data_IF_403467921062
#
_entry.id   IF_403467921062
#
_cell.length_a   1.000
_cell.length_b   1.000
_cell.length_c   1.000
_cell.angle_alpha   90.00
_cell.angle_beta   90.00
_cell.angle_gamma   90.00
#
_symmetry.space_group_name_H-M   'P 1'
#
loop_
_entity.id
_entity.type
_entity.pdbx_description
1 polymer ?
#
# COMPACT_ATOMS: atom_id res chain seq x y z
N UNK A 1 -1.44 8.00 29.37
CA UNK A 1 -1.16 6.99 30.59
C UNK A 1 -2.85 6.46 31.19
N UNK A 2 -3.36 5.33 30.84
CA UNK A 2 -4.32 5.04 31.64
C UNK A 2 -4.33 5.41 33.55
N UNK A 3 -4.75 5.89 34.31
CA UNK A 3 -4.38 5.97 35.53
C UNK A 3 -5.35 4.65 35.67
N UNK A 4 -5.01 3.51 36.93
CA UNK A 4 -5.87 2.90 37.49
C UNK A 4 -7.02 2.72 37.63
N UNK A 5 -8.14 2.07 37.45
CA UNK A 5 -9.69 2.23 37.38
C UNK A 5 -10.32 2.54 36.35
N UNK A 6 -9.69 3.77 35.26
CA UNK A 6 -10.19 4.34 34.70
C UNK A 6 -11.13 3.18 33.79
N UNK A 7 -12.30 3.68 33.45
CA UNK A 7 -13.10 2.27 32.45
C UNK A 7 -13.52 2.73 31.28
N UNK A 8 -12.33 4.12 30.96
CA UNK A 8 -11.98 4.61 29.35
C UNK A 8 -12.25 3.78 28.12
N UNK A 9 -12.85 4.07 27.24
CA UNK A 9 -12.59 2.99 25.54
C UNK A 9 -11.05 3.68 25.49
N UNK A 10 -10.32 2.88 25.13
CA UNK A 10 -8.85 3.44 24.53
C UNK A 10 -8.97 3.33 23.15
N UNK A 11 -8.14 4.27 21.70
CA UNK A 11 -7.34 4.26 20.95
C UNK A 11 -6.10 4.09 21.11
N UNK A 12 -5.26 3.01 20.32
CA UNK A 12 -3.80 2.52 20.37
C UNK A 12 -3.63 2.65 18.90
N UNK A 13 -2.34 3.08 18.58
CA UNK A 13 -1.85 3.48 16.82
C UNK A 13 -0.38 2.81 17.50
N UNK A 14 0.13 1.37 16.90
CA UNK A 14 1.11 1.12 17.14
C UNK A 14 2.01 1.21 15.27
N UNK A 15 2.59 1.78 15.06
CA UNK A 15 3.56 2.28 13.79
C UNK A 15 4.76 1.52 13.66
N UNK A 16 5.00 0.57 13.26
CA UNK A 16 6.29 -0.15 13.33
C UNK A 16 7.23 -0.10 11.76
N UNK A 17 8.23 0.36 11.82
CA UNK A 17 9.41 1.08 10.77
C UNK A 17 9.47 -0.30 10.28
N UNK A 18 9.22 -1.57 10.28
CA UNK A 18 9.30 -2.63 9.58
C UNK A 18 7.87 -2.88 8.41
N UNK A 19 7.84 -3.74 7.17
CA UNK A 19 9.45 -4.00 6.37
C UNK A 19 9.93 -3.13 6.05
N UNK A 20 10.02 -1.92 6.50
CA UNK A 20 11.07 -0.60 5.33
C UNK A 20 12.20 -1.02 5.86
N UNK A 21 12.61 -0.42 4.38
CA UNK A 21 14.73 -0.49 4.10
C UNK A 21 15.01 -0.19 5.97
N UNK A 22 16.09 -0.78 5.95
CA UNK A 22 17.06 -1.54 5.59
C UNK A 22 17.05 -2.93 5.80
N UNK A 23 16.35 -3.59 5.20
CA UNK A 23 16.40 -4.92 4.81
C UNK A 23 17.14 -6.01 6.01
N UNK A 24 18.22 -5.76 5.66
CA UNK A 24 18.60 -6.72 6.40
C UNK A 24 19.30 -6.44 7.81
N UNK A 25 18.60 -5.42 8.24
CA UNK A 25 18.44 -5.07 9.86
C UNK A 25 17.33 -5.81 10.62
N UNK A 26 17.58 -7.59 10.85
CA UNK A 26 16.47 -7.89 11.21
C UNK A 26 17.34 -9.16 12.29
N UNK A 27 16.18 -9.37 13.37
CA UNK A 27 16.84 -10.65 14.46
C UNK A 27 16.79 -11.98 13.45
N UNK A 28 18.29 -12.56 14.10
CA UNK A 28 18.92 -13.65 13.30
C UNK A 28 17.83 -15.04 13.01
N UNK A 29 16.98 -14.95 14.79
CA UNK A 29 15.74 -16.32 14.66
C UNK A 29 14.98 -16.11 13.18
N UNK A 30 14.58 -15.27 12.64
CA UNK A 30 13.76 -14.99 11.83
C UNK A 30 14.43 -14.80 10.13
N UNK A 31 15.93 -14.55 10.32
CA UNK A 31 17.00 -14.06 8.95
C UNK A 31 17.04 -16.03 8.65
N UNK A 32 17.23 -16.90 9.89
CA UNK A 32 17.17 -18.40 9.58
C UNK A 32 16.30 -18.79 8.55
N UNK A 33 14.91 -18.31 8.18
CA UNK A 33 13.77 -18.81 7.88
C UNK A 33 13.83 -18.34 6.67
N UNK A 34 14.82 -17.79 5.83
CA UNK A 34 14.23 -17.62 4.74
C UNK A 34 16.17 -17.53 3.76
N UNK A 35 16.20 -18.25 3.44
CA UNK A 35 17.63 -18.46 3.18
C UNK A 35 17.40 -17.92 1.42
N UNK A 36 18.03 -16.83 1.29
CA UNK A 36 17.97 -15.74 -0.01
C UNK A 36 18.17 -16.98 -1.62
N UNK A 37 18.54 -17.99 -1.67
CA UNK A 37 18.82 -19.08 -2.32
C UNK A 37 17.37 -19.26 -2.82
N UNK A 38 16.82 -20.19 -1.85
CA UNK A 38 15.49 -20.54 -2.09
C UNK A 38 14.66 -18.94 -2.80
N UNK A 39 14.50 -18.19 -2.18
CA UNK A 39 13.36 -16.69 -3.12
C UNK A 39 13.21 -16.88 -4.58
N UNK A 40 11.91 -17.05 -4.64
CA UNK A 40 11.54 -16.97 -5.61
C UNK A 40 11.22 -15.60 -6.18
N UNK A 41 11.37 -14.77 -7.52
CA UNK A 41 11.06 -13.56 -8.43
C UNK A 41 9.62 -13.71 -8.42
N UNK A 42 8.69 -12.75 -8.34
CA UNK A 42 8.10 -12.30 -9.03
C UNK A 42 7.85 -12.31 -10.69
N UNK A 43 6.82 -12.74 -11.27
CA UNK A 43 6.82 -12.52 -12.63
C UNK A 43 7.11 -11.45 -13.72
N UNK A 44 6.91 -10.47 -12.71
CA UNK A 44 7.22 -9.33 -13.22
C UNK A 44 8.79 -8.58 -12.98
N UNK A 45 9.38 -9.45 -12.47
CA UNK A 45 11.12 -8.85 -12.68
C UNK A 45 11.81 -9.23 -13.90
N UNK A 46 12.54 -8.22 -14.22
CA UNK A 46 13.59 -8.95 -15.41
C UNK A 46 14.04 -9.80 -15.47
N UNK A 47 14.33 -11.19 -16.23
CA UNK A 47 14.81 -12.10 -16.73
C UNK A 47 16.42 -11.85 -16.74
N UNK A 48 16.77 -10.64 -17.04
CA UNK A 48 17.78 -10.17 -18.15
C UNK A 48 19.05 -9.51 -17.34
N UNK A 49 18.57 -9.35 -15.81
CA UNK A 49 19.26 -8.85 -15.12
C UNK A 49 20.83 -9.11 -14.20
N UNK A 50 22.21 -8.97 -14.07
CA UNK A 50 22.71 -9.61 -13.60
C UNK A 50 23.35 -10.09 -12.56
N UNK A 51 23.98 -11.12 -12.50
CA UNK A 51 24.15 -12.17 -11.25
C UNK A 51 23.82 -11.71 -9.91
N UNK A 52 25.03 -10.68 -9.65
CA UNK A 52 24.75 -10.05 -8.85
C UNK A 52 23.83 -8.75 -7.95
N UNK A 53 22.85 -8.11 -9.76
CA UNK A 53 21.43 -7.66 -9.37
C UNK A 53 21.02 -8.35 -8.41
N UNK A 54 20.70 -9.46 -9.18
CA UNK A 54 19.68 -10.91 -9.11
C UNK A 54 19.88 -11.62 -7.70
N UNK A 55 21.38 -11.62 -6.96
CA UNK A 55 21.56 -12.15 -5.46
C UNK A 55 21.31 -11.04 -4.64
N UNK A 56 21.42 -9.73 -5.17
CA UNK A 56 21.14 -8.60 -4.06
C UNK A 56 19.84 -8.26 -3.91
N UNK A 57 18.75 -8.33 -5.08
CA UNK A 57 17.26 -9.04 -4.80
C UNK A 57 16.91 -9.78 -3.83
N UNK A 58 17.14 -11.43 -4.31
CA UNK A 58 17.10 -12.23 -3.42
C UNK A 58 17.14 -12.02 -2.22
N UNK A 59 18.76 -11.04 -1.62
CA UNK A 59 18.74 -10.91 0.00
C UNK A 59 18.19 -9.82 0.63
N UNK A 60 17.42 -9.23 -0.13
CA UNK A 60 16.62 -7.77 0.36
C UNK A 60 15.00 -8.82 0.84
N UNK A 61 14.63 -9.83 -0.77
CA UNK A 61 13.28 -9.69 -0.43
C UNK A 61 13.31 -11.30 0.56
N UNK A 62 14.45 -11.86 1.16
CA UNK A 62 14.34 -12.90 2.26
C UNK A 62 14.74 -11.97 3.75
N UNK A 63 15.30 -10.64 3.45
CA UNK A 63 15.55 -9.94 5.14
C UNK A 63 14.16 -9.52 5.24
N UNK A 64 13.31 -8.86 3.73
CA UNK A 64 11.75 -8.13 3.85
C UNK A 64 10.88 -8.91 4.34
N UNK A 65 11.04 -10.85 4.61
CA UNK A 65 9.95 -11.78 4.58
C UNK A 65 10.38 -11.57 6.46
N UNK A 66 11.81 -12.05 6.54
CA UNK A 66 11.93 -12.04 7.94
C UNK A 66 11.68 -10.99 8.43
N UNK A 67 11.03 -9.67 8.54
CA UNK A 67 10.39 -8.83 8.79
C UNK A 67 9.20 -8.88 9.14
N UNK A 68 8.60 -9.06 8.09
CA UNK A 68 6.77 -9.44 7.91
C UNK A 68 6.88 -10.82 9.24
N UNK A 69 7.57 -11.85 9.34
CA UNK A 69 7.42 -12.78 10.00
C UNK A 69 7.82 -12.29 11.73
N UNK A 70 8.55 -11.44 11.78
CA UNK A 70 8.89 -10.98 13.35
C UNK A 70 7.55 -10.12 13.65
N UNK A 71 6.99 -8.95 12.86
CA UNK A 71 5.78 -8.27 12.73
C UNK A 71 4.55 -9.63 13.11
N UNK A 72 4.18 -10.43 12.27
CA UNK A 72 3.33 -11.47 12.65
C UNK A 72 3.45 -11.93 14.18
N UNK A 73 4.60 -12.11 14.56
CA UNK A 73 4.95 -12.41 15.77
C UNK A 73 4.76 -11.37 17.03
N UNK A 74 4.68 -10.94 16.95
CA UNK A 74 4.60 -9.02 17.43
C UNK A 74 2.65 -8.87 17.62
N UNK A 75 2.46 -8.96 16.58
CA UNK A 75 0.42 -8.91 16.35
C UNK A 75 -0.04 -10.24 16.88
N UNK A 76 0.72 -11.85 16.74
CA UNK A 76 0.10 -12.45 17.87
C UNK A 76 0.03 -12.57 18.86
N UNK A 77 0.61 -12.00 19.29
CA UNK A 77 1.64 -11.62 21.36
C UNK A 77 -0.16 -10.53 21.20
N UNK A 78 0.14 -9.65 21.11
CA UNK A 78 -1.19 -8.07 21.19
C UNK A 78 -2.41 -9.18 21.12
N UNK A 79 -2.67 -10.23 19.73
CA UNK A 79 -3.96 -10.56 19.77
C UNK A 79 -4.30 -11.71 20.58
N UNK A 80 -3.39 -12.49 21.35
CA UNK A 80 -3.44 -13.15 22.61
C UNK A 80 -3.54 -12.71 24.01
N UNK A 81 -3.28 -11.46 24.07
CA UNK A 81 -3.61 -10.38 25.26
C UNK A 81 -4.62 -10.05 25.25
N UNK A 82 -5.30 -9.85 24.14
CA UNK A 82 -6.47 -9.08 24.00
C UNK A 82 -7.51 -10.39 23.61
N UNK A 83 -7.48 -11.64 24.12
CA UNK A 83 -8.20 -12.80 23.75
C UNK A 83 -7.99 -13.27 25.32
N UNK A 84 -6.87 -12.88 26.28
CA UNK A 84 -6.87 -13.59 27.58
C UNK A 84 -7.26 -12.44 28.23
N UNK A 85 -7.38 -11.15 28.26
CA UNK A 85 -7.82 -10.05 29.38
C UNK A 85 -9.32 -9.76 29.46
N UNK A 86 -10.23 -10.22 30.85
CA UNK A 86 -11.42 -9.38 30.78
C UNK A 86 -11.55 -7.93 30.61
N UNK A 87 -12.34 -7.79 29.85
CA UNK A 87 -13.06 -5.77 29.55
C UNK A 87 -13.67 -5.65 31.03
N UNK A 88 -12.54 -4.12 31.71
CA UNK A 88 -12.51 -3.87 32.80
C UNK A 88 -14.13 -3.23 33.16
N UNK A 89 -14.72 -2.75 31.81
CA UNK A 89 -16.04 -2.17 31.45
C UNK A 89 -17.45 -3.28 30.92
N UNK A 90 -16.80 -4.40 31.14
CA UNK A 90 -17.71 -5.57 30.65
C UNK A 90 -17.21 -7.16 30.98
N UNK A 91 -16.86 -7.14 32.19
CA UNK A 91 -16.26 -8.68 32.80
C UNK A 91 -16.42 -9.91 32.62
N UNK A 92 -17.54 -9.86 31.79
CA UNK A 92 -18.12 -11.74 31.57
C UNK A 92 -17.90 -11.29 29.94
N UNK A 93 -16.99 -10.47 28.92
CA UNK A 93 -16.62 -10.55 28.11
C UNK A 93 -14.69 -10.02 28.12
N UNK A 94 -14.27 -10.55 26.74
CA UNK A 94 -12.50 -10.59 26.54
C UNK A 94 -12.73 -9.09 25.73
N UNK A 95 -11.47 -8.69 25.73
CA UNK A 95 -11.01 -7.58 25.03
C UNK A 95 -10.88 -7.68 23.71
N UNK A 96 -11.01 -8.93 23.56
CA UNK A 96 -11.24 -8.93 21.86
C UNK A 96 -12.57 -8.76 21.13
N UNK A 97 -13.94 -8.89 21.92
CA UNK A 97 -15.03 -9.07 21.70
C UNK A 97 -15.23 -7.62 21.77
N UNK A 98 -14.64 -6.58 22.68
CA UNK A 98 -15.20 -5.37 22.72
C UNK A 98 -14.38 -4.12 21.80
N UNK A 99 -12.90 -4.69 20.66
CA UNK A 99 -11.95 -4.04 20.47
C UNK A 99 -12.00 -4.00 19.17
N UNK A 100 -11.77 -3.35 18.54
CA UNK A 100 -11.52 -3.16 16.63
C UNK A 100 -10.01 -3.33 16.78
N UNK A 101 -9.40 -4.48 16.01
CA UNK A 101 -8.20 -4.43 15.56
C UNK A 101 -8.09 -4.35 14.05
N UNK A 102 -7.33 -3.38 13.98
CA UNK A 102 -7.38 -3.14 12.24
C UNK A 102 -5.16 -3.07 11.84
N UNK A 103 -5.24 -4.35 11.12
CA UNK A 103 -3.51 -4.51 10.44
C UNK A 103 -3.62 -4.13 9.03
N UNK A 104 -2.54 -3.29 8.57
CA UNK A 104 -2.54 -2.42 7.27
C UNK A 104 -1.16 -2.15 7.30
N UNK A 105 -1.13 -1.04 5.90
CA UNK A 105 0.02 -0.73 5.17
C UNK A 105 -0.12 0.86 5.40
N UNK A 106 0.53 1.68 5.06
CA UNK A 106 0.69 3.20 4.26
C UNK A 106 0.65 2.93 3.01
N UNK A 107 1.85 2.06 2.47
CA UNK A 107 1.77 1.68 1.33
C UNK A 107 2.86 0.67 1.32
N UNK A 108 2.82 -0.14 -0.25
CA UNK A 108 3.63 -1.39 -0.62
C UNK A 108 4.99 -1.06 -0.63
N UNK A 109 5.81 -2.10 -1.25
CA UNK A 109 6.99 -1.94 -1.76
C UNK A 109 7.26 -2.52 -3.09
N UNK A 110 8.40 -2.06 -3.89
CA UNK A 110 8.38 -2.41 -5.22
C UNK A 110 9.43 -3.69 -5.27
N UNK A 111 9.99 -3.70 -4.65
CA UNK A 111 11.19 -5.19 -4.35
C UNK A 111 11.85 -5.53 -5.82
N UNK A 112 12.19 -4.71 -7.01
CA UNK A 112 12.34 -5.10 -7.89
C UNK A 112 11.59 -5.41 -9.13
N UNK A 113 10.34 -5.73 -8.70
CA UNK A 113 8.99 -5.42 -9.41
C UNK A 113 8.98 -4.60 -10.53
N UNK A 114 9.24 -4.56 -11.99
CA UNK A 114 9.32 -3.98 -13.27
C UNK A 114 10.60 -3.04 -12.53
N UNK A 115 11.54 -3.74 -12.36
CA UNK A 115 12.99 -2.92 -12.69
C UNK A 115 12.80 -2.09 -11.30
N UNK A 116 11.77 -1.75 -10.55
CA UNK A 116 11.25 -0.61 -9.45
C UNK A 116 11.68 -0.85 -7.72
N UNK A 117 11.99 -0.06 -7.13
CA UNK A 117 12.62 -0.14 -6.05
C UNK A 117 11.48 0.83 -5.19
N UNK A 118 11.32 0.61 -3.98
CA UNK A 118 10.53 1.08 -2.88
C UNK A 118 9.19 1.26 -3.03
N UNK A 119 8.69 2.99 -2.93
CA UNK A 119 6.71 3.30 -3.47
C UNK A 119 6.75 4.18 -4.19
N UNK A 120 5.64 4.75 -4.75
CA UNK A 120 5.55 6.17 -5.79
C UNK A 120 5.24 5.61 -7.02
N UNK A 121 4.99 4.26 -7.64
CA UNK A 121 4.35 3.59 -8.57
C UNK A 121 3.23 3.78 -8.79
N UNK A 122 2.02 3.17 -9.59
CA UNK A 122 1.41 3.29 -9.63
C UNK A 122 1.03 1.75 -9.58
N UNK A 123 1.77 0.82 -10.10
CA UNK A 123 1.83 -0.76 -9.80
C UNK A 123 1.35 -1.09 -8.38
N UNK A 124 1.28 -2.65 -8.60
CA UNK A 124 0.12 -3.52 -7.45
C UNK A 124 0.86 -2.88 -6.01
N UNK A 125 2.24 -3.47 -6.31
CA UNK A 125 3.32 -3.61 -5.22
C UNK A 125 3.70 -2.16 -4.63
N UNK A 126 3.31 -1.37 -5.00
CA UNK A 126 3.56 0.51 -4.66
C UNK A 126 1.77 0.62 -3.92
N UNK A 127 1.10 0.38 -4.66
CA UNK A 127 -0.22 0.77 -3.90
C UNK A 127 -0.95 -0.50 -3.30
N UNK A 128 -0.97 -1.13 -3.89
CA UNK A 128 -1.95 -2.13 -3.11
C UNK A 128 -1.51 -2.56 -1.36
N UNK A 129 -1.73 -2.64 -0.03
CA UNK A 129 -1.12 -3.15 1.33
C UNK A 129 -2.34 -3.89 1.64
N UNK A 130 -1.79 -4.14 2.60
CA UNK A 130 -2.84 -5.78 3.30
C UNK A 130 -3.78 -4.62 4.08
N UNK A 131 -5.24 -4.89 4.56
CA UNK A 131 -6.05 -4.55 5.78
C UNK A 131 -6.58 -5.41 5.80
N UNK A 132 -6.33 -6.17 6.93
CA UNK A 132 -6.89 -6.88 8.13
C UNK A 132 -7.50 -6.12 8.91
N UNK A 133 -8.99 -6.94 9.24
CA UNK A 133 -9.84 -6.30 10.67
C UNK A 133 -10.39 -7.05 11.66
N UNK A 134 -10.59 -7.53 12.45
CA UNK A 134 -10.90 -8.41 13.44
C UNK A 134 -11.72 -7.82 14.45
N UNK A 135 -12.95 -7.91 14.52
CA UNK A 135 -14.13 -7.56 15.49
C UNK A 135 -14.76 -8.91 15.86
N UNK A 136 -14.56 -9.49 17.18
CA UNK A 136 -15.32 -11.07 17.03
C UNK A 136 -16.77 -10.64 17.35
N UNK A 137 -17.50 -11.13 16.81
CA UNK A 137 -19.34 -11.19 17.06
C UNK A 137 -19.49 -9.63 16.14
N UNK A 138 -19.03 -8.96 15.42
CA UNK A 138 -19.75 -8.13 14.64
C UNK A 138 -19.02 -8.29 13.15
N UNK A 139 -17.83 -8.19 12.93
CA UNK A 139 -17.10 -8.85 11.59
C UNK A 139 -17.48 -10.40 11.63
N UNK A 140 -17.79 -10.76 10.62
CA UNK A 140 -17.91 -12.60 10.09
C UNK A 140 -16.42 -12.47 10.28
N UNK A 141 -15.95 -14.22 10.77
CA UNK A 141 -14.50 -14.73 10.73
C UNK A 141 -14.57 -15.10 9.49
N UNK A 142 -13.10 -15.18 8.56
CA UNK A 142 -12.77 -15.51 7.22
C UNK A 142 -13.62 -15.20 6.19
N UNK A 143 -14.10 -14.28 6.10
CA UNK A 143 -14.76 -13.12 5.20
C UNK A 143 -13.33 -12.48 4.49
N UNK A 144 -13.20 -12.73 2.81
CA UNK A 144 -12.99 -11.52 2.27
C UNK A 144 -13.80 -10.98 1.39
N UNK A 145 -13.12 -10.00 0.53
CA UNK A 145 -13.84 -9.16 -0.19
C UNK A 145 -12.65 -8.48 -1.55
N UNK A 146 -13.58 -8.16 -2.47
CA UNK A 146 -12.62 -7.75 -4.04
C UNK A 146 -12.91 -6.34 -3.58
N UNK A 147 -14.06 -6.20 -3.01
CA UNK A 147 -14.35 -4.33 -3.44
C UNK A 147 -12.88 -3.25 -2.85
N UNK A 148 -12.61 -2.56 -3.67
CA UNK A 148 -11.61 -1.78 -3.48
C UNK A 148 -12.13 -0.72 -2.09
N UNK A 149 -10.55 -0.55 -1.00
CA UNK A 149 -10.93 0.45 -0.04
C UNK A 149 -9.89 1.14 -0.11
N UNK A 150 -9.50 2.46 -0.04
CA UNK A 150 -8.91 3.82 0.32
C UNK A 150 -8.57 4.06 1.48
N UNK A 151 -7.53 3.59 2.01
CA UNK A 151 -6.60 4.42 3.00
C UNK A 151 -7.55 5.04 3.61
N UNK A 152 -7.95 6.45 2.91
CA UNK A 152 -8.72 7.57 3.17
C UNK A 152 -10.17 7.40 4.33
N UNK A 153 -10.64 6.12 3.50
CA UNK A 153 -11.90 5.71 3.87
C UNK A 153 -11.50 4.86 5.42
N UNK A 154 -10.20 4.72 5.94
CA UNK A 154 -10.33 4.13 7.59
C UNK A 154 -10.87 5.25 8.52
N UNK A 155 -10.59 6.12 8.73
CA UNK A 155 -10.38 7.21 9.73
C UNK A 155 -12.14 7.26 10.03
N UNK A 156 -12.91 7.84 8.92
CA UNK A 156 -14.38 7.91 9.10
C UNK A 156 -15.01 6.46 9.19
N UNK A 157 -14.48 5.18 8.53
CA UNK A 157 -15.18 3.86 8.89
C UNK A 157 -15.00 3.84 10.34
N UNK A 158 -13.49 3.80 10.98
CA UNK A 158 -13.61 3.35 12.60
C UNK A 158 -14.53 4.47 13.61
N UNK A 159 -14.40 5.41 12.96
CA UNK A 159 -15.43 6.32 14.01
C UNK A 159 -17.06 6.08 13.83
N UNK A 160 -17.54 5.55 12.69
CA UNK A 160 -18.84 5.05 12.18
C UNK A 160 -19.34 3.92 13.00
N UNK A 161 -17.99 2.74 12.84
CA UNK A 161 -17.45 1.31 13.41
C UNK A 161 -18.14 2.06 15.06
N UNK A 162 -17.07 2.81 15.46
CA UNK A 162 -17.15 2.96 17.37
C UNK A 162 -18.27 4.27 17.75
N UNK A 163 -19.01 4.01 16.98
CA UNK A 163 -20.09 4.97 17.63
C UNK A 163 -20.00 6.83 17.21
N UNK A 164 -18.64 7.08 17.21
CA UNK A 164 -18.62 8.69 17.12
C UNK A 164 -18.87 8.89 15.47
N UNK A 165 -19.46 10.49 15.72
CA UNK A 165 -19.47 11.49 14.88
C UNK A 165 -18.55 11.72 14.02
N UNK A 166 -18.76 11.18 12.77
CA UNK A 166 -17.56 11.95 11.45
C UNK A 166 -17.53 12.99 11.38
N UNK A 167 -16.57 13.75 12.00
CA UNK A 167 -16.14 15.22 11.57
C UNK A 167 -16.50 15.92 9.78
N UNK A 168 -17.26 16.85 9.58
CA UNK A 168 -17.13 17.42 7.77
C UNK A 168 -16.20 17.25 7.13
N UNK A 169 -14.82 17.71 7.94
CA UNK A 169 -13.66 17.65 7.54
C UNK A 169 -13.06 16.81 6.45
N UNK A 170 -13.87 15.38 7.22
CA UNK A 170 -13.49 14.12 6.72
C UNK A 170 -13.60 13.33 5.62
N UNK A 171 -12.33 13.45 4.57
CA UNK A 171 -12.78 13.73 3.27
C UNK A 171 -12.95 12.18 2.79
N UNK A 172 -12.77 10.72 3.50
CA UNK A 172 -13.03 9.70 3.31
C UNK A 172 -14.25 9.14 3.00
N UNK A 173 -14.45 8.18 2.43
CA UNK A 173 -15.95 7.72 2.77
C UNK A 173 -16.19 6.71 4.12
N UNK A 174 -17.63 6.32 4.70
CA UNK A 174 -17.77 5.40 5.43
C UNK A 174 -17.92 3.85 4.64
N UNK A 175 -17.01 3.12 4.96
CA UNK A 175 -17.59 1.94 4.56
C UNK A 175 -17.33 0.95 5.76
N UNK A 176 -18.27 1.80 7.16
CA UNK A 176 -18.99 0.71 8.23
C UNK A 176 -19.47 -0.47 7.93
N UNK A 177 -20.66 0.16 6.92
CA UNK A 177 -21.47 -1.02 6.62
C UNK A 177 -20.90 -2.58 5.77
N UNK A 178 -20.60 -1.81 4.77
CA UNK A 178 -19.16 -2.93 4.01
C UNK A 178 -18.20 -3.57 4.66
N UNK A 179 -17.60 -3.42 5.58
CA UNK A 179 -16.64 -3.91 6.58
C UNK A 179 -17.71 -4.73 7.46
N UNK A 180 -18.70 -4.48 8.01
CA UNK A 180 -19.65 -4.95 8.13
C UNK A 180 -20.29 -6.33 7.71
N UNK A 181 -20.06 -6.29 6.55
CA UNK A 181 -20.39 -7.33 5.17
C UNK A 181 -21.76 -6.89 4.04
N UNK A 182 -22.34 -5.59 4.13
CA UNK A 182 -22.70 -5.69 2.80
C UNK A 182 -21.77 -4.99 1.98
N UNK A 183 -21.71 -5.92 1.31
CA UNK A 183 -21.00 -6.09 -0.27
C UNK A 183 -21.85 -4.73 -1.36
N UNK A 184 -23.05 -3.91 -1.39
CA UNK A 184 -23.39 -3.04 -1.93
C UNK A 184 -23.16 -1.88 -1.71
N UNK A 185 -22.23 -1.65 -0.38
CA UNK A 185 -21.23 -0.54 -0.12
C UNK A 185 -20.05 -0.51 -0.47
N UNK A 186 -19.40 -1.53 -1.34
CA UNK A 186 -18.46 -1.45 -1.81
C UNK A 186 -18.24 -0.26 -2.52
N UNK A 187 -16.70 0.24 -2.50
CA UNK A 187 -16.33 1.54 -3.77
C UNK A 187 -16.68 0.55 -4.83
N UNK A 188 -16.60 1.90 -5.80
CA UNK A 188 -16.64 1.24 -7.20
C UNK A 188 -15.32 1.32 -7.83
N UNK A 189 -14.38 2.12 -7.20
CA UNK A 189 -13.23 3.02 -7.02
C UNK A 189 -11.83 3.48 -6.50
N UNK A 190 -11.12 3.59 -6.36
CA UNK A 190 -10.16 4.27 -5.49
C UNK A 190 -9.37 4.75 -6.03
N UNK A 191 -8.85 6.04 -5.75
CA UNK A 191 -7.87 7.18 -5.70
C UNK A 191 -6.89 6.62 -5.64
N UNK A 192 -5.71 6.68 -6.67
CA UNK A 192 -4.19 6.81 -6.50
C UNK A 192 -3.48 7.93 -6.88
N UNK A 193 -2.76 8.47 -5.96
CA UNK A 193 -2.15 9.56 -6.83
C UNK A 193 -0.43 9.98 -6.16
N UNK A 194 0.33 10.54 -7.03
CA UNK A 194 2.03 10.89 -6.71
C UNK A 194 1.83 11.97 -6.86
N UNK A 195 2.04 13.42 -6.24
CA UNK A 195 2.43 14.55 -6.96
C UNK A 195 3.35 15.15 -7.27
N UNK A 196 4.54 13.87 -6.78
CA UNK A 196 6.28 14.73 -6.86
C UNK A 196 6.79 14.20 -7.94
N UNK A 197 7.35 15.21 -8.26
CA UNK A 197 8.55 14.60 -9.65
C UNK A 197 10.02 13.55 -7.99
N UNK A 198 9.94 12.39 -8.48
CA UNK A 198 11.17 11.92 -7.86
C UNK A 198 11.86 11.39 -8.77
N UNK A 199 13.07 11.80 -9.20
CA UNK A 199 14.38 11.59 -10.28
C UNK A 199 14.96 10.49 -9.86
N UNK A 200 15.04 9.92 -8.37
CA UNK A 200 15.90 8.68 -8.11
C UNK A 200 14.91 7.52 -8.77
N UNK A 201 13.45 7.01 -8.13
CA UNK A 201 13.28 6.12 -8.73
C UNK A 201 12.46 6.69 -10.21
N UNK A 202 12.54 7.14 -10.95
CA UNK A 202 11.55 7.76 -12.16
C UNK A 202 10.09 7.59 -12.18
N UNK A 203 9.78 8.10 -11.10
CA UNK A 203 8.07 8.12 -11.44
C UNK A 203 7.46 9.79 -11.02
N UNK A 204 7.45 10.06 -12.63
CA UNK A 204 6.33 11.31 -12.71
C UNK A 204 5.29 11.41 -11.37
N UNK A 205 5.12 12.86 -11.69
CA UNK A 205 3.81 12.91 -11.27
C UNK A 205 2.53 12.13 -11.52
N UNK A 206 1.78 11.80 -11.21
CA UNK A 206 0.73 10.79 -11.79
C UNK A 206 -0.41 10.99 -10.95
N UNK A 207 -1.53 10.71 -11.34
CA UNK A 207 -3.02 10.63 -10.61
C UNK A 207 -3.77 9.51 -11.21
N UNK A 208 -4.63 8.32 -10.76
CA UNK A 208 -5.18 7.20 -11.20
C UNK A 208 -5.98 6.76 -10.12
N UNK A 209 -7.00 5.45 -10.83
CA UNK A 209 -8.15 5.02 -10.25
C UNK A 209 -7.46 3.41 -10.19
N UNK A 210 -7.88 2.57 -9.05
CA UNK A 210 -7.89 1.25 -9.09
C UNK A 210 -9.44 0.87 -8.86
N UNK A 211 -9.64 0.08 -9.72
CA UNK A 211 -10.93 -0.50 -9.56
C UNK A 211 -10.88 -2.21 -8.68
N UNK A 212 -11.85 -2.99 -9.13
CA UNK A 212 -12.06 -4.57 -8.76
C UNK A 212 -11.10 -4.62 -9.73
N UNK A 213 -11.23 -4.59 -11.04
CA UNK A 213 -10.42 -4.99 -12.14
C UNK A 213 -9.91 -4.54 -12.64
N UNK A 214 -9.66 -2.98 -12.99
CA UNK A 214 -8.29 -2.19 -13.78
C UNK A 214 -7.47 -1.33 -12.55
N UNK A 215 -6.16 -1.45 -13.04
CA UNK A 215 -5.37 -0.30 -12.69
C UNK A 215 -5.38 0.62 -13.82
N UNK A 216 -5.75 2.20 -13.56
CA UNK A 216 -5.27 3.28 -14.26
C UNK A 216 -4.68 4.14 -14.15
N UNK A 217 -3.56 4.53 -14.74
CA UNK A 217 -2.88 5.69 -14.42
C UNK A 217 -2.67 6.88 -14.90
N UNK A 218 -2.82 8.08 -15.41
CA UNK A 218 -2.13 9.08 -16.29
C UNK A 218 -0.98 10.16 -15.39
N UNK A 219 -0.13 10.78 -16.43
CA UNK A 219 0.82 11.67 -16.06
C UNK A 219 -0.08 13.21 -16.78
N UNK A 220 0.79 13.93 -16.76
CA UNK A 220 0.67 14.97 -17.93
C UNK A 220 0.18 15.36 -19.08
N UNK A 221 1.41 14.51 -19.35
CA UNK A 221 1.10 13.90 -20.93
C UNK A 221 0.35 13.24 -21.26
N UNK A 222 -0.34 12.77 -20.41
CA UNK A 222 -1.36 11.54 -21.09
C UNK A 222 -1.54 10.36 -20.23
N UNK A 223 -2.20 9.47 -20.57
CA UNK A 223 -2.18 7.94 -20.22
C UNK A 223 -1.28 7.33 -20.07
N UNK A 224 -0.69 6.76 -19.03
CA UNK A 224 0.80 5.97 -18.26
C UNK A 224 0.94 4.80 -18.86
N UNK A 225 -0.59 4.38 -17.82
CA UNK A 225 -0.84 2.54 -18.09
C UNK A 225 -2.49 2.20 -17.67
N UNK A 226 -2.56 1.00 -17.95
CA UNK A 226 -4.12 0.28 -17.79
C UNK A 226 -3.56 -1.18 -17.73
N UNK A 227 -3.90 -1.72 -17.57
CA UNK A 227 -4.02 -3.15 -16.23
C UNK A 227 -5.07 -3.98 -15.84
N UNK A 228 -5.21 -4.86 -16.79
CA UNK A 228 -5.95 -5.76 -16.19
C UNK A 228 -5.80 -6.63 -15.13
N UNK A 229 -6.13 -6.48 -14.14
CA UNK A 229 -5.81 -6.97 -11.93
C UNK A 229 -6.18 -8.14 -12.02
N UNK A 230 -7.28 -8.72 -13.50
CA UNK A 230 -7.93 -9.77 -13.12
C UNK A 230 -6.76 -11.08 -14.07
N UNK A 231 -6.88 -10.68 -15.14
CA UNK A 231 -6.52 -11.68 -16.13
C UNK A 231 -5.12 -11.47 -15.92
N UNK A 232 -4.34 -10.14 -15.69
CA UNK A 232 -2.81 -9.81 -15.37
C UNK A 232 -2.67 -9.35 -14.03
N UNK A 233 -2.46 -10.28 -13.18
CA UNK A 233 -2.40 -9.67 -11.68
C UNK A 233 -0.64 -9.30 -11.13
N UNK A 234 0.17 -9.40 -12.30
CA UNK A 234 0.82 -9.23 -12.12
C UNK A 234 1.84 -7.64 -12.69
N UNK A 235 0.54 -7.39 -13.47
CA UNK A 235 0.88 -6.01 -14.20
C UNK A 235 1.75 -5.72 -15.39
N UNK A 236 1.90 -7.24 -15.96
CA UNK A 236 3.31 -7.10 -17.06
C UNK A 236 2.71 -6.85 -18.23
N UNK A 237 1.34 -6.19 -18.82
CA UNK A 237 1.14 -6.28 -20.27
C UNK A 237 0.04 -4.81 -19.93
N UNK A 238 0.65 -3.77 -20.27
CA UNK A 238 -0.15 -2.69 -20.23
C UNK A 238 -1.02 -2.24 -21.56
N UNK A 239 -1.94 -2.61 -21.71
CA UNK A 239 -3.35 -2.54 -22.66
C UNK A 239 -2.82 -1.38 -23.10
N UNK A 240 -2.73 0.15 -22.77
CA UNK A 240 -2.42 1.15 -23.91
C UNK A 240 -1.37 1.00 -24.09
N UNK A 241 -0.34 -0.08 -24.29
CA UNK A 241 1.06 -0.32 -25.11
C UNK A 241 0.64 -0.07 -26.56
N UNK A 242 1.60 0.10 -27.22
CA UNK A 242 1.64 -0.12 -29.18
C UNK A 242 1.01 -0.96 -29.67
N UNK A 243 1.04 -2.33 -28.85
CA UNK A 243 0.06 -3.13 -29.73
C UNK A 243 -1.52 -3.44 -29.42
N UNK A 244 -1.96 -2.84 -28.53
CA UNK A 244 -3.37 -2.80 -28.27
C UNK A 244 -4.14 -1.58 -28.33
N UNK A 245 -3.80 -0.55 -27.85
CA UNK A 245 -4.18 1.03 -27.48
C UNK A 245 -5.28 1.23 -28.76
N UNK A 246 -5.02 0.54 -30.13
CA UNK A 246 -6.35 1.08 -31.12
C UNK A 246 -7.21 0.40 -31.16
N UNK A 247 -7.57 -0.77 -30.04
CA UNK A 247 -8.69 -1.69 -30.20
C UNK A 247 -9.85 -1.00 -29.06
N UNK A 248 -10.90 -0.98 -30.35
CA UNK A 248 -12.25 -0.12 -29.52
C UNK A 248 -12.50 -0.71 -28.27
N UNK A 249 -12.16 -1.71 -27.71
CA UNK A 249 -12.61 -2.00 -26.52
C UNK A 249 -11.87 -1.67 -25.67
N UNK A 250 -10.29 -1.36 -25.67
CA UNK A 250 -9.32 -0.94 -24.46
C UNK A 250 -9.78 0.67 -24.82
N UNK A 251 -9.77 1.28 -25.70
CA UNK A 251 -9.92 2.80 -25.96
C UNK A 251 -11.60 3.55 -24.99
N UNK A 252 -12.39 2.52 -25.50
CA UNK A 252 -13.76 2.39 -24.77
C UNK A 252 -13.79 2.21 -22.96
N UNK A 253 -12.72 1.14 -22.22
CA UNK A 253 -12.62 0.75 -21.54
C UNK A 253 -11.26 2.03 -20.59
N UNK A 254 -10.56 2.30 -21.54
CA UNK A 254 -10.13 3.88 -20.85
C UNK A 254 -10.44 4.70 -20.86
N UNK A 255 -11.59 5.18 -21.77
CA UNK A 255 -12.39 6.72 -21.60
C UNK A 255 -12.91 6.64 -20.56
N UNK A 256 -13.84 5.30 -20.22
CA UNK A 256 -14.49 4.81 -19.15
C UNK A 256 -13.67 4.93 -17.18
N UNK A 257 -12.45 4.66 -17.63
CA UNK A 257 -11.44 4.90 -16.39
C UNK A 257 -11.17 6.63 -15.97
N UNK A 258 -10.98 7.02 -17.49
CA UNK A 258 -10.61 8.46 -17.68
C UNK A 258 -11.47 9.67 -17.28
N UNK A 259 -13.06 8.85 -17.63
CA UNK A 259 -13.94 9.52 -16.71
C UNK A 259 -14.23 9.51 -14.91
N UNK A 260 -13.47 8.45 -14.25
CA UNK A 260 -13.42 8.49 -12.90
C UNK A 260 -12.38 9.37 -12.56
N UNK A 261 -10.87 9.48 -13.06
CA UNK A 261 -10.04 10.33 -12.82
C UNK A 261 -10.49 11.43 -12.90
N UNK A 262 -11.39 12.20 -14.06
CA UNK A 262 -11.05 13.05 -14.09
C UNK A 262 -12.88 13.79 -13.00
N UNK A 263 -13.54 12.42 -12.38
CA UNK A 263 -14.45 12.93 -11.58
C UNK A 263 -13.76 13.21 -10.50
N UNK A 264 -12.09 12.13 -9.89
CA UNK A 264 -11.63 12.49 -8.13
C UNK A 264 -11.14 13.66 -8.27
N UNK A 265 -10.41 14.64 -10.13
CA UNK A 265 -10.02 15.60 -9.81
C UNK A 265 -10.94 16.76 -9.64
N UNK A 266 -12.04 16.70 -9.97
CA UNK A 266 -12.92 17.38 -9.70
C UNK A 266 -13.56 17.80 -7.90
N UNK A 267 -13.41 16.61 -7.33
CA UNK A 267 -14.02 16.22 -6.53
C UNK A 267 -12.86 16.96 -5.42
N UNK A 268 -11.73 16.36 -5.55
CA UNK A 268 -10.58 17.25 -4.72
C UNK A 268 -10.22 18.02 -4.82
N UNK A 269 -10.57 19.04 -6.09
CA UNK A 269 -10.04 20.00 -6.72
C UNK A 269 -8.60 20.23 -6.79
N UNK A 270 -8.13 19.07 -7.26
CA UNK A 270 -6.86 18.72 -7.77
C UNK A 270 -6.41 19.41 -9.15
N UNK A 271 -5.57 20.37 -9.11
CA UNK A 271 -5.15 21.07 -10.04
C UNK A 271 -4.25 20.04 -11.08
N UNK A 272 -3.80 19.12 -10.77
CA UNK A 272 -2.60 18.06 -11.27
C UNK A 272 -1.50 18.93 -11.14
N UNK A 273 -0.81 19.19 -10.96
CA UNK A 273 0.46 20.17 -10.75
C UNK A 273 1.22 19.28 -10.83
N UNK A 274 2.53 19.89 -11.40
CA UNK A 274 3.86 19.21 -11.29
C UNK A 274 4.53 18.89 -10.11
N UNK A 275 5.83 17.89 -9.69
CA UNK A 275 6.54 18.12 -8.86
C UNK A 275 7.20 20.12 -8.69
N UNK A 276 7.72 20.47 -9.67
CA UNK A 276 7.99 21.85 -9.44
C UNK A 276 6.90 22.75 -8.85
N UNK A 277 6.52 22.60 -9.41
CA UNK A 277 5.13 23.72 -8.93
C UNK A 277 4.63 23.21 -7.03
N UNK A 278 4.40 21.42 -7.00
CA UNK A 278 4.11 21.34 -5.55
C UNK A 278 5.44 21.82 -4.69
N UNK A 279 6.76 21.69 -5.30
CA UNK A 279 8.28 22.04 -4.86
C UNK A 279 8.12 23.77 -4.47
N UNK A 280 7.70 24.51 -4.86
CA UNK A 280 7.96 25.70 -4.87
C UNK A 280 6.82 26.59 -3.58
N UNK A 281 5.72 25.48 -3.44
CA UNK A 281 4.81 25.85 -2.25
C UNK A 281 5.18 25.10 -1.07
N UNK A 282 5.94 24.02 -1.12
CA UNK A 282 6.27 23.27 -0.02
C UNK A 282 7.91 23.37 0.55
N UNK A 283 8.44 24.57 -0.03
CA UNK A 283 10.10 24.48 0.33
C UNK A 283 9.53 25.03 2.29
N UNK A 284 10.51 23.95 2.55
CA UNK A 284 12.07 24.42 3.40
C UNK A 284 12.21 23.47 3.23
N UNK A 285 13.05 23.11 3.08
CA UNK A 285 14.25 22.36 2.95
C UNK A 285 14.61 20.88 2.64
N UNK A 286 14.30 21.01 1.26
CA UNK A 286 14.52 19.21 0.81
C UNK A 286 15.96 19.48 -0.23
N UNK A 287 16.67 18.79 0.69
CA UNK A 287 18.01 18.80 0.00
C UNK A 287 18.18 18.04 -1.15
N UNK A 288 18.61 19.08 -2.16
CA UNK A 288 18.88 18.64 -3.31
C UNK A 288 20.30 17.61 -3.40
N UNK A 289 19.62 16.50 -3.81
CA UNK A 289 20.58 14.88 -3.75
C UNK A 289 21.33 14.33 -3.52
N UNK A 290 20.94 14.43 -1.72
CA UNK A 290 21.22 13.60 -0.74
C UNK A 290 20.57 11.96 -1.27
N UNK A 291 21.16 11.30 -1.51
CA UNK A 291 20.25 9.93 -1.67
C UNK A 291 20.34 9.26 -0.06
N UNK A 292 19.17 8.84 0.69
CA UNK A 292 19.34 8.62 2.12
C UNK A 292 20.70 7.93 1.98
N UNK A 293 21.51 7.68 2.76
CA UNK A 293 22.57 7.16 3.10
C UNK A 293 21.65 5.20 3.31
N UNK A 294 21.72 4.61 1.97
CA UNK A 294 21.15 3.34 1.61
C UNK A 294 22.40 2.33 2.85
N UNK A 295 22.26 1.96 3.84
CA UNK A 295 22.90 1.54 4.95
C UNK A 295 23.24 -0.25 4.15
N UNK A 296 21.94 -0.31 3.09
CA UNK A 296 22.08 -1.76 2.39
C UNK A 296 22.72 -1.44 1.12
N UNK A 297 23.73 -2.69 1.53
CA UNK A 297 24.74 -2.37 0.15
C UNK A 297 23.93 -3.41 -0.79
N UNK A 298 23.41 -4.04 -0.63
CA UNK A 298 22.55 -5.20 -1.45
C UNK A 298 21.71 -3.96 -2.70
N UNK A 299 21.28 -3.47 -1.69
CA UNK A 299 19.71 -2.18 -2.41
C UNK A 299 21.02 -0.92 -3.12
N UNK A 300 22.26 -1.06 -2.56
CA UNK A 300 23.05 0.13 -3.34
C UNK A 300 23.88 -0.43 -4.77
N UNK A 301 23.43 -2.12 -4.50
CA UNK A 301 23.88 -2.32 -5.78
C UNK A 301 23.14 -2.38 -7.14
N UNK A 302 22.02 -2.83 -6.56
CA UNK A 302 20.72 -2.94 -7.20
C UNK A 302 20.20 -1.68 -8.13
N UNK A 303 20.59 -0.99 -7.40
CA UNK A 303 20.11 0.95 -7.92
C UNK A 303 21.09 1.23 -8.64
N UNK A 304 22.46 1.14 -8.37
CA UNK A 304 23.57 1.25 -9.33
C UNK A 304 23.34 0.64 -11.00
N UNK A 305 23.19 -0.72 -10.75
CA UNK A 305 23.42 -1.47 -12.00
C UNK A 305 21.94 -0.72 -13.01
N UNK A 306 20.90 -0.21 -12.29
CA UNK A 306 19.96 0.19 -12.77
C UNK A 306 20.00 1.65 -13.24
N UNK A 307 21.03 2.52 -12.74
CA UNK A 307 21.21 3.24 -13.19
C UNK A 307 22.18 3.48 -14.78
N UNK A 308 23.10 2.51 -14.45
CA UNK A 308 23.86 1.84 -15.77
C UNK A 308 23.21 1.42 -16.70
N UNK A 309 21.75 1.27 -16.59
CA UNK A 309 21.05 0.40 -17.59
C UNK A 309 19.88 1.59 -18.46
N UNK A 310 20.22 2.82 -18.42
CA UNK A 310 19.62 3.93 -18.11
C UNK A 310 20.46 5.42 -18.97
N UNK A 311 21.67 4.94 -19.11
CA UNK A 311 22.72 5.27 -20.17
C UNK A 311 23.09 4.55 -21.33
#
# INVERSE_FOLDING_TARGET
>A
ERKAGEKAPFFLTLSWGTPHDPYQEMPAEHAEKYRWEDIEYLPNNSPYEPGEVKVAKRKMLAGYYAHITALDGQLGRLLQFLDETPDPRAPEKRLAETTIVVFGSDHGDMLGSHGQYFKSQPYKESTGVPLIMRWPGRISAGRCSDGPISLVALMPSLLALSGVEIPPQAEGEDLALFILGDESRAQDSVWINFPVDVKIIHSPPFRGVVTRDHTYAVTREGPWCLFDNKQDPFQRNNLISWAARDSPEIVALQQKLQEKVDAWLQRTSDPFETGDQVSDRYQPGHRDGVLPQVADEEFRIALQARRASIK
#
